data_IF_286112465175
#
_entry.id   IF_286112465175
#
_cell.length_a   1.000
_cell.length_b   1.000
_cell.length_c   1.000
_cell.angle_alpha   90.00
_cell.angle_beta   90.00
_cell.angle_gamma   90.00
#
_symmetry.space_group_name_H-M   'P 1'
#
loop_
_entity.id
_entity.type
_entity.pdbx_description
1 polymer ?
#
# COMPACT_ATOMS: atom_id res chain seq x y z
N UNK A 1 0.37 3.24 -12.44
CA UNK A 1 0.50 2.12 -13.51
C UNK A 1 -1.22 1.30 -12.21
N UNK A 2 -2.20 1.47 -12.83
CA UNK A 2 -3.33 0.80 -12.10
C UNK A 2 -3.43 -0.23 -11.95
N UNK A 3 -3.70 -1.19 -10.91
CA UNK A 3 -3.93 -2.41 -10.69
C UNK A 3 -2.61 -3.56 -10.22
N UNK A 4 -1.42 -2.73 -10.36
CA UNK A 4 -0.53 -3.44 -9.50
C UNK A 4 -0.52 -4.12 -8.59
N UNK A 5 -1.90 -3.47 -7.26
CA UNK A 5 -2.27 -4.31 -6.10
C UNK A 5 -3.03 -5.63 -6.07
N UNK A 6 -3.76 -5.61 -7.79
CA UNK A 6 -4.32 -6.97 -7.90
C UNK A 6 -3.77 -7.68 -8.80
N UNK A 7 -1.93 -7.92 -8.90
CA UNK A 7 -1.67 -8.65 -9.14
C UNK A 7 -1.06 -8.83 -10.84
N UNK A 8 -2.11 -7.30 -11.73
CA UNK A 8 -1.44 -7.16 -12.86
C UNK A 8 -0.49 -6.91 -13.61
N UNK A 9 0.00 -7.61 -14.48
CA UNK A 9 1.48 -7.03 -15.46
C UNK A 9 2.37 -7.01 -14.71
N UNK A 10 3.63 -6.13 -14.42
CA UNK A 10 4.44 -6.11 -14.00
C UNK A 10 5.09 -5.34 -12.77
N UNK A 11 4.05 -4.60 -11.92
CA UNK A 11 3.43 -4.00 -10.68
C UNK A 11 3.69 -5.24 -9.46
N UNK A 12 3.31 -6.20 -9.82
CA UNK A 12 3.70 -7.00 -8.86
C UNK A 12 4.98 -7.41 -8.31
N UNK A 13 5.99 -7.58 -9.27
CA UNK A 13 7.25 -8.03 -9.11
C UNK A 13 7.65 -6.36 -8.61
N UNK A 14 7.59 -5.07 -9.00
CA UNK A 14 7.78 -3.98 -8.52
C UNK A 14 7.72 -3.67 -7.13
N UNK A 15 6.57 -4.71 -7.15
CA UNK A 15 5.84 -3.89 -5.27
C UNK A 15 6.59 -5.29 -4.02
N UNK A 16 6.92 -6.23 -4.54
CA UNK A 16 8.29 -6.93 -3.82
C UNK A 16 9.89 -6.48 -4.32
N UNK A 17 10.22 -5.56 -5.24
CA UNK A 17 11.28 -5.19 -4.82
C UNK A 17 11.55 -3.66 -4.06
N UNK A 18 10.73 -3.29 -3.79
CA UNK A 18 10.57 -2.28 -2.83
C UNK A 18 10.03 -2.24 -1.73
N UNK A 19 10.06 -3.62 -1.29
CA UNK A 19 9.81 -4.39 -0.08
C UNK A 19 11.22 -4.62 0.66
N UNK A 20 12.10 -4.40 -0.03
CA UNK A 20 13.70 -4.40 0.27
C UNK A 20 14.31 -3.58 0.30
N UNK A 21 13.69 -2.36 0.48
CA UNK A 21 14.54 -0.92 0.44
C UNK A 21 13.74 -0.10 1.94
N UNK A 22 14.70 0.36 1.77
CA UNK A 22 14.32 1.58 3.44
C UNK A 22 13.38 2.62 3.15
N UNK A 23 13.69 3.18 2.09
CA UNK A 23 13.60 4.47 1.25
C UNK A 23 12.83 4.49 -0.17
N UNK A 24 12.05 5.35 -0.53
CA UNK A 24 11.33 5.23 -2.18
C UNK A 24 11.98 6.70 -2.53
N UNK A 25 12.23 6.67 -3.66
CA UNK A 25 12.20 8.48 -4.34
C UNK A 25 11.10 8.17 -4.86
N UNK A 26 9.90 8.76 -4.87
CA UNK A 26 9.10 9.29 -5.96
C UNK A 26 9.00 9.95 -7.15
N UNK A 27 9.49 9.80 -8.31
CA UNK A 27 9.61 10.27 -9.26
C UNK A 27 8.56 10.62 -10.02
N UNK A 28 8.21 11.82 -10.80
CA UNK A 28 6.89 12.31 -11.59
C UNK A 28 7.37 13.24 -12.46
N UNK A 29 6.16 13.15 -13.38
CA UNK A 29 7.00 13.71 -14.45
C UNK A 29 5.97 15.30 -14.15
N UNK A 30 6.64 16.04 -14.19
CA UNK A 30 5.92 17.62 -14.32
C UNK A 30 6.70 18.61 -15.59
N UNK A 31 6.78 17.94 -16.91
CA UNK A 31 6.97 18.30 -18.12
C UNK A 31 5.90 17.81 -19.17
N UNK A 32 5.15 18.61 -20.34
CA UNK A 32 5.05 18.20 -20.85
C UNK A 32 6.46 17.86 -22.41
N UNK A 33 6.09 17.01 -22.99
CA UNK A 33 6.56 16.55 -24.42
C UNK A 33 6.51 15.45 -25.13
N UNK A 34 5.75 15.84 -26.48
CA UNK A 34 4.96 15.22 -27.52
C UNK A 34 5.44 13.77 -27.90
N UNK A 35 6.84 13.95 -27.75
CA UNK A 35 7.80 12.64 -28.41
C UNK A 35 7.44 11.28 -27.31
N UNK A 36 6.92 11.95 -25.97
CA UNK A 36 6.63 10.66 -24.40
C UNK A 36 5.09 10.12 -24.67
N UNK A 37 4.48 9.99 -24.47
CA UNK A 37 2.89 8.83 -24.47
C UNK A 37 2.84 8.95 -23.03
N UNK A 38 2.10 9.47 -22.53
CA UNK A 38 2.03 9.49 -20.76
C UNK A 38 0.49 8.51 -20.89
N UNK A 39 0.96 7.65 -19.83
CA UNK A 39 -0.10 6.17 -19.51
C UNK A 39 -1.17 6.13 -18.99
N UNK A 40 -1.56 7.80 -18.55
CA UNK A 40 -2.82 8.24 -18.65
C UNK A 40 -3.43 9.05 -19.25
N UNK A 41 -2.81 9.23 -20.76
CA UNK A 41 -3.16 10.27 -21.74
C UNK A 41 -2.51 11.55 -21.29
N UNK A 42 -2.53 12.28 -20.14
CA UNK A 42 -2.08 13.60 -19.95
C UNK A 42 -1.44 13.59 -18.88
N UNK A 43 -0.62 14.31 -18.89
CA UNK A 43 1.02 14.78 -17.60
C UNK A 43 0.16 15.02 -16.51
N UNK A 44 -0.06 14.64 -15.21
CA UNK A 44 -0.81 15.06 -13.95
C UNK A 44 0.16 14.59 -12.83
N UNK A 45 1.28 14.95 -11.92
CA UNK A 45 2.07 15.01 -11.47
C UNK A 45 1.37 14.42 -9.97
N UNK A 46 0.07 14.88 -9.63
CA UNK A 46 -0.32 14.94 -8.21
C UNK A 46 -1.55 13.79 -8.55
N UNK A 47 -2.13 13.48 -9.99
CA UNK A 47 -2.73 12.69 -9.94
C UNK A 47 -1.77 11.34 -9.97
N UNK A 48 -0.55 11.06 -10.69
CA UNK A 48 0.25 10.12 -10.90
C UNK A 48 0.60 10.03 -9.53
N UNK A 49 1.05 10.40 -8.41
CA UNK A 49 1.14 10.74 -7.42
C UNK A 49 0.41 9.56 -6.55
N UNK A 50 -1.08 10.24 -6.46
CA UNK A 50 -2.19 9.62 -5.91
C UNK A 50 -2.06 8.25 -6.53
N UNK A 51 -1.96 7.93 -7.70
CA UNK A 51 -2.37 6.56 -7.99
C UNK A 51 -1.49 5.38 -7.45
N UNK A 52 0.08 5.96 -7.38
CA UNK A 52 0.97 5.64 -6.82
C UNK A 52 0.71 4.96 -5.40
N UNK A 53 0.26 5.90 -4.59
CA UNK A 53 0.50 6.45 -3.31
C UNK A 53 -0.96 5.22 -2.40
N UNK A 54 -1.96 5.43 -3.54
CA UNK A 54 -3.14 4.46 -3.56
C UNK A 54 -3.06 3.28 -3.77
N UNK A 55 -2.09 2.65 -4.81
CA UNK A 55 -1.88 1.16 -5.28
C UNK A 55 -0.40 0.59 -4.24
N UNK A 56 0.17 0.96 -3.32
CA UNK A 56 0.48 1.30 -2.16
C UNK A 56 0.08 0.56 -0.75
N UNK A 57 -1.18 1.60 -0.69
CA UNK A 57 -1.86 1.36 0.12
C UNK A 57 -3.07 0.26 0.36
N UNK A 58 -3.04 -0.40 -0.77
CA UNK A 58 -4.05 -1.28 -0.77
C UNK A 58 -3.11 -2.63 -0.79
N UNK A 59 -1.83 -2.65 -0.83
CA UNK A 59 -0.86 -3.53 -0.56
C UNK A 59 -0.68 -3.75 0.86
N UNK A 60 -0.30 -2.37 1.56
CA UNK A 60 -0.41 -2.65 2.99
C UNK A 60 -1.24 -3.26 3.85
N UNK A 61 -3.06 -2.69 3.06
CA UNK A 61 -4.33 -3.55 3.74
C UNK A 61 -4.11 -4.87 3.14
N UNK A 62 -3.58 -5.81 2.29
CA UNK A 62 -3.53 -6.70 2.11
C UNK A 62 -2.99 -7.90 3.48
N UNK A 63 -1.48 -7.25 3.20
CA UNK A 63 -0.35 -7.37 4.41
C UNK A 63 -1.22 -7.33 5.71
N UNK A 64 -1.74 -5.90 6.20
CA UNK A 64 -2.48 -6.28 7.66
C UNK A 64 -3.06 -6.82 7.90
N UNK A 65 -3.90 -7.20 6.51
CA UNK A 65 -5.11 -7.72 6.95
C UNK A 65 -4.76 -9.67 7.33
N UNK A 66 -3.75 -10.15 6.64
CA UNK A 66 -3.01 -11.49 6.64
C UNK A 66 -2.49 -11.31 8.14
N UNK A 67 -1.77 -10.42 8.89
CA UNK A 67 -1.53 -10.11 10.15
C UNK A 67 -2.44 -10.37 11.23
N UNK A 68 -3.81 -9.54 11.09
CA UNK A 68 -4.63 -8.94 11.94
C UNK A 68 -5.42 -10.46 11.92
N UNK A 69 -5.78 -11.57 10.76
CA UNK A 69 -6.07 -12.71 11.36
C UNK A 69 -5.74 -13.71 11.65
N UNK A 70 -4.36 -13.46 11.48
CA UNK A 70 -3.37 -14.49 12.51
C UNK A 70 -3.57 -13.91 14.13
N UNK A 71 -3.08 -12.80 14.50
CA UNK A 71 -3.51 -12.16 15.76
C UNK A 71 -4.80 -12.38 16.46
N UNK A 72 -5.88 -12.03 15.76
CA UNK A 72 -7.04 -12.39 16.09
C UNK A 72 -7.69 -13.23 16.79
N UNK A 73 -7.14 -14.69 15.89
CA UNK A 73 -6.90 -15.90 16.15
C UNK A 73 -6.43 -16.07 17.68
N UNK A 74 -5.06 -15.71 17.69
CA UNK A 74 -3.98 -15.84 18.95
C UNK A 74 -5.04 -15.47 19.86
N UNK A 75 -5.43 -13.85 19.97
CA UNK A 75 -5.44 -13.13 21.13
C UNK A 75 -7.24 -12.93 21.01
N UNK A 76 -7.95 -12.60 20.29
CA UNK A 76 -9.62 -12.65 20.82
C UNK A 76 -10.03 -14.39 20.96
N UNK A 77 -9.74 -14.96 20.47
CA UNK A 77 -9.98 -16.83 20.30
C UNK A 77 -9.17 -17.69 21.35
N UNK A 78 -7.91 -17.39 20.91
CA UNK A 78 -7.24 -17.75 22.32
C UNK A 78 -6.57 -17.43 23.63
N UNK A 79 -7.04 -16.40 23.58
CA UNK A 79 -6.86 -15.43 24.97
C UNK A 79 -5.61 -15.11 25.09
N UNK A 80 -4.75 -15.03 24.32
CA UNK A 80 -2.90 -14.84 24.57
C UNK A 80 -2.85 -13.35 25.13
N UNK A 81 -2.63 -13.31 26.20
CA UNK A 81 -2.85 -11.57 26.53
C UNK A 81 -1.28 -10.79 26.32
N UNK A 82 -0.02 -11.77 25.72
CA UNK A 82 1.03 -11.28 25.37
C UNK A 82 0.87 -10.65 24.08
N UNK A 83 0.41 -10.86 23.10
CA UNK A 83 0.10 -10.37 22.01
C UNK A 83 -0.90 -9.28 21.93
N UNK A 84 -1.79 -8.94 22.87
CA UNK A 84 -2.82 -8.08 22.87
C UNK A 84 -2.07 -6.47 22.64
N UNK A 85 -1.11 -6.18 22.68
CA UNK A 85 -0.78 -4.84 22.63
C UNK A 85 -0.15 -5.14 21.06
N UNK A 86 0.42 -5.55 19.86
CA UNK A 86 0.81 -5.87 19.27
C UNK A 86 -1.26 -5.77 18.12
N UNK A 87 -1.52 -6.48 18.51
CA UNK A 87 -3.15 -6.51 17.94
C UNK A 87 -3.78 -5.58 18.11
N UNK A 88 -4.16 -4.95 19.23
CA UNK A 88 -4.99 -3.12 19.58
C UNK A 88 -3.85 -2.41 18.48
N UNK A 89 -2.62 -2.38 18.03
CA UNK A 89 -1.76 -1.59 17.26
C UNK A 89 -2.38 -1.63 15.93
N UNK A 90 -2.38 -3.56 15.64
CA UNK A 90 -2.22 -3.53 14.17
C UNK A 90 -3.99 -3.27 13.59
N UNK A 91 -4.86 -3.62 14.86
CA UNK A 91 -6.13 -2.52 14.38
C UNK A 91 -6.35 -1.21 13.99
N UNK A 92 -5.36 -0.30 15.05
CA UNK A 92 -5.42 1.00 14.44
C UNK A 92 -4.84 1.17 13.29
N UNK A 93 -3.86 0.40 13.12
CA UNK A 93 -3.41 0.79 11.53
C UNK A 93 -4.32 0.25 10.49
N UNK A 94 -5.30 -0.92 10.75
CA UNK A 94 -5.99 -1.34 9.44
C UNK A 94 -6.88 -0.02 9.57
N UNK A 95 -8.02 0.16 10.42
CA UNK A 95 -8.60 1.24 10.46
C UNK A 95 -7.92 2.46 9.60
N UNK A 96 -6.54 3.03 10.01
CA UNK A 96 -6.04 4.18 9.27
C UNK A 96 -6.50 3.92 7.69
N UNK A 97 -5.44 2.57 7.26
CA UNK A 97 -5.68 2.24 5.85
C UNK A 97 -7.10 1.91 5.19
N UNK A 98 -7.97 1.63 5.51
CA UNK A 98 -9.02 0.82 4.84
C UNK A 98 -10.42 2.18 5.51
N UNK A 99 -10.17 3.09 6.17
CA UNK A 99 -11.55 3.47 6.89
C UNK A 99 -11.03 4.80 6.63
N UNK A 100 -10.06 5.30 6.98
CA UNK A 100 -9.78 6.63 6.70
C UNK A 100 -8.95 7.17 6.00
N UNK A 101 -8.68 6.04 5.03
CA UNK A 101 -7.87 6.30 3.50
C UNK A 101 -6.36 6.88 3.88
N UNK A 102 -6.04 6.72 4.62
CA UNK A 102 -4.27 7.49 5.09
C UNK A 102 -3.34 6.16 4.77
N UNK A 103 -2.38 6.63 3.99
CA UNK A 103 -0.57 5.83 3.97
C UNK A 103 -0.07 5.98 5.60
N UNK A 104 0.24 5.35 6.03
CA UNK A 104 1.09 4.61 6.84
C UNK A 104 2.61 4.98 6.79
N UNK A 105 3.30 5.36 5.23
CA UNK A 105 4.61 6.06 5.19
C UNK A 105 4.18 7.55 5.42
#
# INVERSE_FOLDING_TARGET
VKGASEGQGLGNAFLSHIKACDALFHMTRAFEDDDVTHVEGDVNPVRDLEIILDELRLKDIEYISNVYDKLFKLVERGGDKKLKPEYDTICKVKTLLEEEKRHVR
#
